data_IF_250773952150
#
_entry.id   IF_250773952150
#
_cell.length_a   1.000
_cell.length_b   1.000
_cell.length_c   1.000
_cell.angle_alpha   90.00
_cell.angle_beta   90.00
_cell.angle_gamma   90.00
#
_symmetry.space_group_name_H-M   'P 1'
#
loop_
_entity.id
_entity.type
_entity.pdbx_description
1 polymer ?
#
# COMPACT_ATOMS: atom_id res chain seq x y z
N UNK A 1 -50.79 32.43 -42.69
CA UNK A 1 -51.63 33.49 -42.13
C UNK A 1 -51.10 33.63 -40.51
N UNK A 2 -50.56 34.81 -40.65
CA UNK A 2 -51.21 36.14 -40.92
C UNK A 2 -52.27 36.69 -40.10
N UNK A 3 -52.08 37.88 -39.54
CA UNK A 3 -53.18 38.65 -38.09
C UNK A 3 -52.63 38.80 -36.98
N UNK A 4 -52.01 40.03 -36.63
CA UNK A 4 -51.57 41.45 -37.11
C UNK A 4 -52.97 42.37 -36.66
N UNK A 5 -53.23 42.71 -35.37
CA UNK A 5 -53.93 43.73 -35.23
C UNK A 5 -52.65 44.56 -33.95
N UNK A 6 -52.74 45.95 -34.18
CA UNK A 6 -52.44 46.94 -33.68
C UNK A 6 -53.03 48.01 -32.77
N UNK A 7 -52.61 49.11 -32.57
CA UNK A 7 -53.50 50.52 -32.01
C UNK A 7 -53.86 50.40 -30.68
N UNK A 8 -52.68 51.48 -29.81
CA UNK A 8 -52.80 53.00 -29.52
C UNK A 8 -52.21 53.30 -28.73
N UNK A 9 -51.08 54.07 -28.61
CA UNK A 9 -50.49 55.15 -27.94
C UNK A 9 -51.09 56.56 -27.62
N UNK A 10 -51.26 56.78 -26.23
CA UNK A 10 -51.00 58.09 -26.58
C UNK A 10 -49.83 59.26 -26.12
N UNK A 11 -49.43 59.87 -26.41
CA UNK A 11 -48.74 61.25 -26.21
C UNK A 11 -48.08 61.95 -24.75
N UNK A 12 -47.08 62.64 -24.80
CA UNK A 12 -46.60 63.11 -23.40
C UNK A 12 -47.15 64.39 -23.06
N UNK A 13 -47.04 64.25 -21.50
CA UNK A 13 -46.64 65.66 -20.75
C UNK A 13 -45.84 65.62 -19.90
N UNK A 14 -44.69 66.42 -20.47
CA UNK A 14 -43.46 66.74 -19.68
C UNK A 14 -43.66 67.44 -18.63
N UNK A 15 -43.91 67.60 -17.24
CA UNK A 15 -43.85 67.84 -16.11
C UNK A 15 -42.77 68.08 -15.65
N UNK A 16 -41.99 69.05 -15.13
CA UNK A 16 -40.86 69.33 -14.36
C UNK A 16 -41.27 68.94 -12.90
N UNK A 17 -39.77 68.18 -12.65
CA UNK A 17 -39.98 67.78 -11.49
C UNK A 17 -38.27 67.94 -10.81
N UNK A 18 -38.43 68.53 -10.02
CA UNK A 18 -37.14 69.79 -9.48
C UNK A 18 -36.08 68.41 -8.84
N UNK A 19 -34.99 69.20 -8.96
CA UNK A 19 -33.66 68.42 -8.64
C UNK A 19 -33.53 68.81 -7.09
N UNK A 20 -33.68 67.28 -6.00
CA UNK A 20 -33.04 67.45 -5.00
C UNK A 20 -32.68 66.01 -4.77
N UNK A 21 -32.03 65.62 -4.06
CA UNK A 21 -31.82 64.23 -3.39
C UNK A 21 -31.19 62.76 -4.44
N UNK A 22 -30.01 63.14 -4.64
CA UNK A 22 -29.46 61.61 -5.13
C UNK A 22 -29.20 60.77 -3.80
N UNK A 23 -30.10 59.42 -3.88
CA UNK A 23 -30.10 58.41 -2.90
C UNK A 23 -28.44 57.91 -2.97
N UNK A 24 -27.51 58.12 -2.12
CA UNK A 24 -26.38 57.07 -2.18
C UNK A 24 -26.69 55.55 -1.85
N UNK A 25 -26.00 54.81 -2.75
CA UNK A 25 -26.27 53.55 -3.05
C UNK A 25 -26.42 52.78 -1.53
N UNK A 26 -27.32 52.10 -1.14
CA UNK A 26 -27.81 51.35 0.21
C UNK A 26 -26.52 50.36 0.44
N UNK A 27 -25.58 50.91 1.32
CA UNK A 27 -25.05 50.17 2.36
C UNK A 27 -25.98 49.39 3.22
N UNK A 28 -26.53 48.16 2.79
CA UNK A 28 -26.84 46.65 3.52
C UNK A 28 -26.96 45.88 2.96
N UNK A 29 -25.77 44.92 2.73
CA UNK A 29 -25.81 43.70 1.99
C UNK A 29 -24.84 42.55 3.23
N UNK A 30 -24.80 43.13 4.17
CA UNK A 30 -24.54 42.82 5.62
C UNK A 30 -25.01 41.07 6.42
N UNK A 31 -26.06 41.17 5.66
CA UNK A 31 -26.71 39.71 6.05
C UNK A 31 -26.32 38.21 5.11
N UNK A 32 -25.16 37.45 5.48
CA UNK A 32 -24.49 36.57 5.55
C UNK A 32 -22.98 36.52 6.14
N UNK A 33 -22.50 37.36 7.36
CA UNK A 33 -21.53 37.41 7.97
C UNK A 33 -21.87 36.42 9.15
N UNK A 34 -21.35 35.27 8.82
CA UNK A 34 -21.21 33.74 10.23
C UNK A 34 -20.41 34.64 11.67
N UNK A 35 -21.00 34.94 12.31
CA UNK A 35 -20.92 35.20 13.47
C UNK A 35 -19.65 34.78 14.25
N UNK A 36 -18.19 34.87 14.41
CA UNK A 36 -17.18 34.15 14.36
C UNK A 36 -17.07 33.72 16.14
N UNK A 37 -16.93 32.96 16.09
CA UNK A 37 -17.34 33.24 17.99
C UNK A 37 -15.84 33.15 18.14
N UNK A 38 -15.80 33.66 19.45
CA UNK A 38 -14.68 34.20 19.88
C UNK A 38 -13.62 33.19 20.41
N UNK A 39 -13.78 31.76 20.34
CA UNK A 39 -12.95 31.04 20.74
C UNK A 39 -11.91 30.65 19.36
N UNK A 40 -12.09 31.28 17.56
CA UNK A 40 -12.00 30.62 16.21
C UNK A 40 -11.23 32.25 15.77
N UNK A 41 -11.44 33.41 16.61
CA UNK A 41 -10.15 35.05 16.03
C UNK A 41 -9.11 34.47 15.80
N UNK A 42 -8.01 33.24 16.06
CA UNK A 42 -6.53 32.78 15.93
C UNK A 42 -7.00 32.43 14.18
N UNK A 43 -8.34 31.59 13.72
CA UNK A 43 -8.37 30.74 12.73
C UNK A 43 -8.69 32.03 11.32
N UNK A 44 -8.02 31.48 9.85
CA UNK A 44 -9.04 32.74 8.99
C UNK A 44 -10.35 32.48 9.32
N UNK A 45 -10.86 33.66 8.56
CA UNK A 45 -12.51 33.98 8.63
C UNK A 45 -13.17 32.71 8.01
N UNK A 46 -12.75 31.88 6.98
CA UNK A 46 -13.27 31.17 6.42
C UNK A 46 -13.16 29.98 7.18
N UNK A 47 -12.50 29.04 8.02
CA UNK A 47 -11.99 27.93 8.55
C UNK A 47 -12.65 28.17 9.75
N UNK A 48 -12.64 29.37 10.39
CA UNK A 48 -13.63 30.10 11.44
C UNK A 48 -15.24 29.81 10.93
N UNK A 49 -15.49 29.78 9.76
CA UNK A 49 -16.67 29.92 9.31
C UNK A 49 -17.19 28.58 9.25
N UNK A 50 -16.50 27.13 8.90
CA UNK A 50 -16.40 26.42 8.88
C UNK A 50 -16.82 25.79 10.05
N UNK A 51 -15.74 25.50 11.09
CA UNK A 51 -15.88 25.70 12.50
C UNK A 51 -17.28 25.62 13.17
N UNK A 52 -17.79 26.82 12.78
CA UNK A 52 -19.45 27.13 13.65
C UNK A 52 -20.06 26.41 13.11
N UNK A 53 -20.47 25.93 11.65
CA UNK A 53 -21.54 24.66 11.39
C UNK A 53 -20.96 23.35 11.72
N UNK A 54 -19.69 23.05 11.21
CA UNK A 54 -19.15 21.34 11.20
C UNK A 54 -18.82 20.93 12.65
N UNK A 55 -18.91 21.78 13.46
CA UNK A 55 -19.13 21.81 15.14
C UNK A 55 -20.33 20.80 15.38
N UNK A 56 -21.39 21.07 14.61
CA UNK A 56 -22.82 20.70 14.84
C UNK A 56 -22.74 19.27 14.19
N UNK A 57 -22.31 19.97 12.97
CA UNK A 57 -22.74 18.83 11.43
C UNK A 57 -22.02 17.47 11.42
N UNK A 58 -20.17 17.79 11.95
CA UNK A 58 -19.38 16.33 11.68
C UNK A 58 -19.20 16.80 13.21
N UNK A 59 -19.38 16.45 13.92
CA UNK A 59 -18.71 16.32 15.34
C UNK A 59 -17.79 15.79 15.92
N UNK A 60 -17.79 14.74 15.10
CA UNK A 60 -16.59 13.53 14.95
C UNK A 60 -15.11 14.41 14.16
N UNK A 61 -15.92 14.97 12.91
CA UNK A 61 -14.58 15.35 12.44
C UNK A 61 -13.76 16.63 12.85
N UNK A 62 -14.71 17.46 13.60
CA UNK A 62 -14.40 18.65 14.10
C UNK A 62 -13.71 18.47 15.61
N UNK A 63 -14.03 17.62 16.57
CA UNK A 63 -12.99 17.04 17.53
C UNK A 63 -11.55 16.29 17.23
N UNK A 64 -11.59 15.48 15.93
CA UNK A 64 -10.11 15.06 16.07
C UNK A 64 -9.01 16.05 15.04
N UNK A 65 -9.84 17.17 14.75
CA UNK A 65 -9.07 17.83 14.13
C UNK A 65 -8.52 18.99 15.22
N UNK A 66 -9.54 19.33 16.46
CA UNK A 66 -9.28 20.16 17.14
C UNK A 66 -8.62 19.68 18.13
N UNK A 67 -8.15 18.17 17.89
CA UNK A 67 -7.01 17.36 19.15
C UNK A 67 -5.90 17.45 18.07
N UNK A 68 -5.60 17.82 16.72
CA UNK A 68 -4.40 17.92 15.95
C UNK A 68 -3.61 18.84 16.13
N UNK A 69 -2.34 18.54 15.66
CA UNK A 69 -1.26 19.67 15.86
C UNK A 69 -1.44 20.45 15.25
N UNK A 70 -1.86 20.27 13.84
CA UNK A 70 -2.76 21.31 12.75
C UNK A 70 -3.58 22.41 13.64
N UNK A 71 -4.75 22.10 14.00
CA UNK A 71 -5.21 22.99 14.90
C UNK A 71 -4.55 23.81 15.75
N UNK A 72 -3.52 23.27 16.62
CA UNK A 72 -2.65 24.00 17.12
C UNK A 72 -1.87 24.77 16.85
N UNK A 73 -1.08 24.28 15.56
CA UNK A 73 -0.57 25.64 14.36
C UNK A 73 -1.72 26.34 13.52
N UNK A 74 -2.93 26.88 13.81
CA UNK A 74 -4.02 27.42 13.46
C UNK A 74 -4.13 26.92 11.54
N UNK A 75 -3.93 25.85 11.33
CA UNK A 75 -4.10 25.45 10.30
C UNK A 75 -5.40 24.74 10.04
N UNK A 76 -6.83 25.03 9.81
CA UNK A 76 -8.32 25.35 9.91
C UNK A 76 -8.82 24.00 8.87
N UNK A 77 -9.60 24.60 8.33
CA UNK A 77 -10.39 23.15 7.48
C UNK A 77 -10.37 23.97 5.98
N UNK A 78 -10.02 25.18 5.54
CA UNK A 78 -10.19 26.07 4.62
C UNK A 78 -8.94 25.84 4.25
N UNK A 79 -7.79 26.35 5.36
CA UNK A 79 -6.71 26.10 4.21
C UNK A 79 -5.62 24.71 3.98
N UNK A 80 -6.51 23.48 4.04
CA UNK A 80 -6.62 22.84 3.61
C UNK A 80 -7.18 22.35 2.43
N UNK A 81 -8.35 22.54 2.60
CA UNK A 81 -9.79 22.12 1.30
C UNK A 81 -10.13 23.40 0.63
N UNK A 82 -9.57 24.35 0.72
CA UNK A 82 -9.49 25.60 -0.02
C UNK A 82 -8.90 25.18 -1.94
N UNK A 83 -9.85 24.97 -2.77
CA UNK A 83 -9.65 24.81 -4.17
C UNK A 83 -10.00 26.45 -5.24
N UNK A 84 -9.61 26.03 -6.53
CA UNK A 84 -9.64 27.18 -7.41
C UNK A 84 -10.98 26.51 -8.13
N UNK A 85 -11.47 27.71 -8.70
CA UNK A 85 -12.51 27.78 -9.61
C UNK A 85 -11.78 27.03 -10.62
N UNK A 86 -12.75 25.94 -11.20
CA UNK A 86 -12.02 24.86 -12.53
C UNK A 86 -10.91 23.93 -12.30
N UNK A 87 -10.13 23.84 -10.75
CA UNK A 87 -9.95 22.55 -10.59
C UNK A 87 -11.27 21.22 -10.92
N UNK A 88 -10.69 19.96 -11.32
CA UNK A 88 -11.68 19.18 -11.84
C UNK A 88 -12.54 18.79 -10.39
N UNK A 89 -12.33 18.47 -9.16
CA UNK A 89 -12.72 18.29 -8.26
C UNK A 89 -13.56 19.78 -7.44
N UNK A 90 -13.25 20.46 -8.11
CA UNK A 90 -13.52 21.37 -7.18
C UNK A 90 -15.46 21.92 -7.20
N UNK A 91 -15.73 21.91 -5.73
CA UNK A 91 -17.59 22.36 -5.32
C UNK A 91 -17.27 23.47 -4.91
N UNK A 92 -18.87 23.78 -5.13
CA UNK A 92 -19.01 24.97 -4.66
C UNK A 92 -19.88 24.68 -3.17
N UNK A 93 -19.19 25.25 -2.04
CA UNK A 93 -19.98 24.61 -0.74
C UNK A 93 -20.20 26.39 0.14
N UNK A 94 -21.84 26.43 0.17
CA UNK A 94 -21.76 27.85 0.62
C UNK A 94 -21.04 28.82 -0.07
N UNK A 95 -20.14 29.50 0.47
CA UNK A 95 -19.44 31.01 0.16
C UNK A 95 -18.45 30.57 -0.32
N UNK A 96 -18.02 29.23 -0.15
CA UNK A 96 -16.80 28.91 -0.56
C UNK A 96 -16.43 27.69 -1.49
N UNK A 97 -15.28 27.61 -2.39
CA UNK A 97 -14.84 26.74 -3.60
C UNK A 97 -13.66 25.69 -2.56
N UNK A 98 -14.32 24.76 -2.96
CA UNK A 98 -13.19 23.22 -2.10
C UNK A 98 -13.34 22.17 -2.79
N UNK A 99 -12.00 21.54 -2.75
CA UNK A 99 -12.15 20.15 -2.65
C UNK A 99 -12.54 19.15 -1.50
N UNK A 100 -13.03 18.16 -1.79
CA UNK A 100 -13.42 17.01 -0.91
C UNK A 100 -11.61 16.15 -0.34
N UNK A 101 -11.09 16.40 -1.77
CA UNK A 101 -9.58 15.45 -1.63
C UNK A 101 -8.80 16.31 -1.20
N UNK A 102 -7.80 16.03 -0.17
CA UNK A 102 -6.64 16.88 0.34
C UNK A 102 -5.66 15.92 -0.35
N UNK A 103 -4.57 16.18 -1.59
CA UNK A 103 -3.73 15.52 -2.03
C UNK A 103 -2.69 15.87 -1.43
N UNK A 104 -1.61 15.07 -1.82
CA UNK A 104 -0.28 15.34 -1.72
C UNK A 104 0.37 16.59 -2.49
N UNK A 105 -0.26 17.37 -3.26
CA UNK A 105 0.73 18.45 -3.77
C UNK A 105 -0.50 19.77 -2.37
N UNK A 106 -1.33 19.25 -2.31
CA UNK A 106 -2.00 20.19 -1.43
C UNK A 106 -0.92 20.20 0.24
N UNK A 107 -0.77 19.16 0.28
CA UNK A 107 0.25 18.95 1.67
C UNK A 107 1.38 19.92 1.48
N UNK A 108 2.27 19.40 0.13
CA UNK A 108 3.34 19.71 -0.42
C UNK A 108 3.14 21.39 -0.48
N UNK A 109 2.39 22.76 -0.24
CA UNK A 109 2.77 23.99 0.64
C UNK A 109 3.52 24.13 2.11
N UNK A 110 3.21 23.27 2.65
CA UNK A 110 4.07 22.88 4.44
C UNK A 110 5.25 21.77 4.36
N UNK A 111 4.69 20.90 3.45
CA UNK A 111 5.68 19.71 4.24
C UNK A 111 6.10 19.10 2.54
N UNK A 112 6.49 20.04 1.57
CA UNK A 112 7.56 19.55 0.39
C UNK A 112 8.60 18.36 0.46
N UNK A 113 9.10 17.85 1.72
CA UNK A 113 10.50 16.97 1.90
C UNK A 113 9.48 16.03 2.39
N UNK A 114 8.65 15.62 2.68
CA UNK A 114 8.20 14.40 2.65
C UNK A 114 7.47 14.35 1.55
N UNK A 115 6.60 15.14 0.78
CA UNK A 115 5.69 14.74 -0.22
C UNK A 115 7.05 14.40 -0.98
N UNK A 116 8.19 15.16 -1.46
CA UNK A 116 9.18 14.28 -2.30
C UNK A 116 9.81 13.36 -2.19
N UNK A 117 10.06 12.78 -0.70
CA UNK A 117 10.40 11.75 -0.38
C UNK A 117 9.38 10.54 -0.49
N UNK A 118 7.82 10.46 0.35
CA UNK A 118 6.63 9.55 -0.60
C UNK A 118 6.93 9.40 -2.06
N UNK A 119 6.57 10.16 -2.70
CA UNK A 119 6.26 10.72 -4.15
C UNK A 119 7.52 9.62 -4.96
N UNK A 120 9.02 10.01 -4.34
CA UNK A 120 9.62 8.45 -4.67
C UNK A 120 9.68 7.27 -4.16
N UNK A 121 8.86 7.04 -3.75
CA UNK A 121 8.63 5.46 -3.30
C UNK A 121 7.52 5.06 -3.99
N UNK A 122 8.11 3.99 -3.96
CA UNK A 122 6.73 2.47 -4.69
C UNK A 122 5.65 2.99 -4.12
N UNK A 123 4.82 3.20 -2.79
CA UNK A 123 3.99 3.19 -2.31
C UNK A 123 3.01 4.72 -3.18
N UNK A 124 4.02 5.47 -3.30
CA UNK A 124 3.18 6.88 -4.03
C UNK A 124 2.61 6.08 -5.63
N UNK A 125 2.97 4.72 -6.02
CA UNK A 125 2.47 4.38 -7.16
C UNK A 125 1.73 3.29 -6.78
N UNK A 126 1.41 2.42 -5.67
CA UNK A 126 1.06 1.42 -5.37
C UNK A 126 -0.18 1.43 -6.09
N UNK A 127 -1.14 2.34 -6.52
CA UNK A 127 -2.62 2.24 -7.19
C UNK A 127 -2.45 1.51 -8.76
N UNK A 128 -1.17 2.02 -9.21
CA UNK A 128 -0.77 1.55 -10.91
C UNK A 128 -0.67 0.19 -10.83
N UNK A 129 -0.16 -0.80 -9.54
CA UNK A 129 -0.73 -2.30 -10.43
C UNK A 129 -2.15 -2.65 -10.27
N UNK A 130 -2.77 -2.04 -10.24
CA UNK A 130 -4.48 -2.32 -10.34
C UNK A 130 -4.72 -2.52 -11.89
N UNK A 131 -3.91 -1.84 -12.46
CA UNK A 131 -4.11 -1.87 -14.04
C UNK A 131 -3.26 -2.95 -14.79
N UNK A 132 -2.58 -3.97 -13.99
CA UNK A 132 -1.87 -5.23 -14.32
C UNK A 132 -2.46 -6.45 -14.09
N UNK A 133 -2.12 -7.59 -15.13
CA UNK A 133 -2.22 -8.66 -14.78
C UNK A 133 -2.70 -9.80 -12.85
N UNK A 134 -1.60 -9.14 -12.29
CA UNK A 134 -1.91 -8.95 -10.61
C UNK A 134 -3.31 -8.52 -10.26
N UNK A 135 -4.21 -8.13 -11.15
CA UNK A 135 -5.62 -7.90 -10.79
C UNK A 135 -6.54 -8.83 -10.68
N UNK A 136 -6.00 -9.38 -11.60
CA UNK A 136 -7.02 -10.32 -13.06
C UNK A 136 -7.72 -10.93 -11.71
N UNK A 137 -7.59 -11.40 -10.47
CA UNK A 137 -8.41 -12.21 -9.43
C UNK A 137 -9.33 -11.65 -9.14
N UNK A 138 -8.82 -10.78 -8.86
CA UNK A 138 -10.51 -9.51 -7.86
C UNK A 138 -10.89 -8.48 -9.10
N UNK A 139 -10.91 -8.93 -10.28
CA UNK A 139 -11.51 -8.39 -11.70
C UNK A 139 -12.27 -9.26 -12.14
N UNK A 140 -11.66 -10.71 -12.28
CA UNK A 140 -12.09 -11.60 -13.27
C UNK A 140 -12.82 -12.70 -12.56
N UNK A 141 -11.74 -13.60 -11.48
CA UNK A 141 -11.89 -14.68 -11.44
C UNK A 141 -13.36 -14.84 -10.08
N UNK A 142 -13.14 -14.05 -8.68
CA UNK A 142 -13.62 -13.58 -7.85
C UNK A 142 -15.04 -12.51 -8.03
N UNK A 143 -14.35 -11.57 -9.25
CA UNK A 143 -14.89 -9.94 -9.24
C UNK A 143 -15.76 -10.23 -10.69
N UNK A 144 -16.81 -9.06 -11.10
CA UNK A 144 -17.63 -8.92 -12.03
C UNK A 144 -18.05 -8.10 -11.86
N UNK A 145 -17.84 -6.96 -13.20
CA UNK A 145 -18.52 -5.59 -13.27
C UNK A 145 -19.50 -4.91 -13.06
N UNK A 146 -20.55 -5.00 -11.53
CA UNK A 146 -21.22 -5.03 -11.55
C UNK A 146 -21.54 -3.91 -10.41
N UNK A 147 -20.58 -3.10 -10.13
CA UNK A 147 -20.68 -1.74 -9.43
C UNK A 147 -20.15 -0.79 -10.32
N UNK A 148 -21.08 -0.01 -10.99
CA UNK A 148 -20.93 1.18 -12.50
C UNK A 148 -19.60 1.30 -13.21
N UNK A 149 -19.63 -0.62 -13.48
CA UNK A 149 -18.95 -0.83 -14.95
C UNK A 149 -17.13 -1.23 -14.26
N UNK A 150 -17.26 -1.64 -12.69
CA UNK A 150 -15.98 -2.26 -11.75
C UNK A 150 -16.24 -2.83 -11.13
N UNK A 151 -15.70 -4.13 -10.87
CA UNK A 151 -15.50 -5.16 -9.39
C UNK A 151 -15.62 -4.54 -8.07
N UNK A 152 -16.62 -4.55 -7.46
CA UNK A 152 -17.11 -4.31 -6.14
C UNK A 152 -15.63 -5.29 -5.38
N UNK A 153 -15.27 -6.63 -6.03
CA UNK A 153 -14.32 -6.89 -4.89
C UNK A 153 -13.10 -6.28 -4.80
N UNK A 154 -12.69 -5.56 -6.48
CA UNK A 154 -10.98 -4.80 -6.47
C UNK A 154 -11.53 -3.12 -5.67
N UNK A 155 -12.70 -2.64 -5.76
CA UNK A 155 -13.40 -1.20 -5.29
C UNK A 155 -13.13 -1.62 -3.83
N UNK A 156 -13.40 -2.59 -3.00
CA UNK A 156 -13.52 -2.78 -1.11
C UNK A 156 -12.20 -3.49 -0.95
N UNK A 157 -12.00 -4.36 -1.49
CA UNK A 157 -10.66 -4.76 -0.76
C UNK A 157 -9.52 -4.54 -1.88
N UNK A 158 -8.82 -4.37 -2.97
CA UNK A 158 -7.54 -4.06 -3.38
C UNK A 158 -7.57 -2.64 -3.40
N UNK A 159 -8.31 -2.05 -3.77
CA UNK A 159 -8.52 -0.48 -3.73
C UNK A 159 -7.89 0.29 -2.69
N UNK A 160 -8.57 -0.64 -1.42
CA UNK A 160 -8.25 -0.05 0.33
C UNK A 160 -7.61 0.23 0.23
N UNK A 161 -6.30 -0.83 0.16
CA UNK A 161 -4.78 -0.77 0.23
C UNK A 161 -4.26 -0.21 -0.06
N UNK A 162 -4.36 -0.42 -1.95
CA UNK A 162 -3.42 0.65 -2.90
C UNK A 162 -3.76 1.22 -3.48
N UNK A 163 -5.07 1.58 -3.79
CA UNK A 163 -5.42 2.96 -4.08
C UNK A 163 -5.90 2.89 -5.65
N UNK A 164 -6.64 3.76 -6.11
CA UNK A 164 -7.51 3.91 -7.48
C UNK A 164 -7.51 5.28 -7.92
N UNK A 165 -7.68 5.22 -9.44
CA UNK A 165 -8.16 6.29 -9.99
C UNK A 165 -9.41 7.20 -9.33
N UNK A 166 -9.41 8.10 -8.88
CA UNK A 166 -10.47 8.88 -8.38
C UNK A 166 -11.15 9.52 -9.72
N UNK A 167 -12.51 8.69 -9.64
CA UNK A 167 -13.24 9.54 -10.71
C UNK A 167 -14.40 10.76 -9.95
N UNK A 168 -14.13 11.64 -10.72
CA UNK A 168 -15.26 13.10 -10.70
C UNK A 168 -16.11 13.13 -11.63
N UNK A 169 -17.40 13.03 -11.14
CA UNK A 169 -18.57 13.54 -12.07
C UNK A 169 -18.67 14.76 -12.67
N UNK A 170 -19.26 14.97 -13.65
CA UNK A 170 -19.31 16.18 -13.80
C UNK A 170 -19.89 17.25 -13.40
N UNK A 171 -20.46 16.89 -12.09
CA UNK A 171 -20.88 17.99 -11.39
C UNK A 171 -20.03 18.31 -10.05
N UNK A 172 -18.68 17.68 -10.24
CA UNK A 172 -17.13 17.77 -9.51
C UNK A 172 -17.72 16.51 -7.87
N UNK A 173 -18.67 16.35 -7.91
CA UNK A 173 -19.10 15.08 -6.94
C UNK A 173 -17.78 14.15 -7.49
N UNK A 174 -17.82 13.17 -6.21
CA UNK A 174 -16.80 12.09 -6.06
C UNK A 174 -17.62 10.96 -6.58
N UNK A 175 -17.50 10.10 -7.56
CA UNK A 175 -17.91 8.43 -7.74
C UNK A 175 -17.95 7.81 -6.85
N UNK A 176 -19.21 6.82 -6.25
CA UNK A 176 -18.93 5.87 -5.19
C UNK A 176 -18.35 4.83 -5.98
N UNK A 177 -17.87 4.75 -7.14
CA UNK A 177 -16.92 3.70 -7.32
C UNK A 177 -15.69 3.51 -6.94
N UNK A 178 -15.46 5.09 -7.03
CA UNK A 178 -13.62 5.23 -6.43
C UNK A 178 -13.59 5.90 -5.58
N UNK A 179 -14.38 6.33 -4.79
CA UNK A 179 -14.51 7.23 -3.49
C UNK A 179 -15.41 6.99 -2.34
N UNK A 180 -15.44 6.68 -1.30
CA UNK A 180 -13.68 6.84 -0.06
C UNK A 180 -13.00 6.19 -0.37
N UNK A 181 -11.88 6.62 -0.78
CA UNK A 181 -10.79 5.58 -0.92
C UNK A 181 -9.36 6.35 -0.04
N UNK A 182 -8.48 5.57 0.89
CA UNK A 182 -7.54 5.72 1.49
C UNK A 182 -6.43 4.70 1.04
N UNK A 183 -6.53 4.23 0.28
CA UNK A 183 -5.45 3.49 -0.45
C UNK A 183 -3.99 3.97 -0.65
N UNK A 184 -2.76 3.63 -0.49
CA UNK A 184 -1.40 4.20 -0.12
C UNK A 184 -1.19 5.23 -1.60
N UNK A 185 -1.77 4.84 -2.49
CA UNK A 185 -1.10 5.47 -3.89
C UNK A 185 -2.15 5.65 -5.08
N UNK A 186 -3.42 6.31 -3.91
CA UNK A 186 -4.33 6.61 -4.53
C UNK A 186 -3.74 7.93 -6.03
N UNK A 187 -4.46 7.84 -6.85
CA UNK A 187 -4.15 8.65 -8.15
C UNK A 187 -5.33 9.54 -7.93
N UNK A 188 -4.94 11.13 -7.57
CA UNK A 188 -5.61 12.21 -7.25
C UNK A 188 -6.57 13.06 -8.41
N UNK A 189 -7.54 13.61 -8.40
CA UNK A 189 -8.39 14.75 -9.81
C UNK A 189 -6.89 15.69 -9.95
N UNK A 190 -5.78 16.07 -9.26
CA UNK A 190 -5.08 16.74 -9.82
C UNK A 190 -3.92 16.23 -10.16
N UNK A 191 -3.87 14.99 -10.68
CA UNK A 191 -2.51 14.38 -11.13
C UNK A 191 -1.83 13.95 -10.10
N UNK A 192 -1.80 14.08 -8.57
CA UNK A 192 -0.88 13.80 -7.67
C UNK A 192 -1.15 12.39 -7.55
N UNK A 193 0.06 11.46 -7.10
CA UNK A 193 0.02 9.91 -6.57
C UNK A 193 0.42 10.13 -5.32
N UNK A 194 -0.58 9.80 -4.39
CA UNK A 194 -0.51 8.95 -3.36
C UNK A 194 -1.90 9.38 -2.32
N UNK A 195 -1.99 8.96 -1.12
CA UNK A 195 -2.77 9.46 0.46
C UNK A 195 -2.13 9.48 1.14
N UNK A 196 -1.55 10.72 1.71
CA UNK A 196 -1.24 11.35 2.93
C UNK A 196 -1.53 10.88 3.84
N UNK A 197 -2.91 10.71 4.44
CA UNK A 197 -3.90 10.11 5.51
C UNK A 197 -4.14 8.71 5.62
N UNK A 198 -2.80 8.01 4.45
CA UNK A 198 -2.72 6.31 4.83
C UNK A 198 -2.42 5.89 6.12
N UNK A 199 -1.34 6.32 6.47
CA UNK A 199 -0.73 6.33 7.98
C UNK A 199 -1.33 6.98 9.24
N UNK A 200 -0.92 8.69 9.19
CA UNK A 200 -1.53 9.23 10.29
C UNK A 200 -3.22 9.39 9.42
N UNK A 201 -4.20 9.26 9.90
CA UNK A 201 -5.41 9.01 9.26
C UNK A 201 -5.76 10.76 9.65
N UNK A 202 -6.18 11.43 8.77
CA UNK A 202 -7.58 12.16 8.86
C UNK A 202 -8.51 12.06 9.76
N UNK A 203 -9.00 13.19 10.74
CA UNK A 203 -8.64 14.30 10.76
C UNK A 203 -7.43 15.01 11.65
N UNK A 204 -6.81 13.93 12.85
CA UNK A 204 -6.20 13.96 13.81
C UNK A 204 -4.64 14.23 13.31
N UNK A 205 -4.15 13.04 12.04
CA UNK A 205 -2.50 13.48 11.65
C UNK A 205 -2.16 13.06 12.54
N UNK A 206 -2.07 12.59 13.27
CA UNK A 206 -1.42 11.83 14.62
C UNK A 206 0.06 11.24 14.21
N UNK A 207 1.40 11.71 14.32
CA UNK A 207 2.57 11.27 14.37
C UNK A 207 2.54 9.82 14.92
N UNK A 208 1.90 9.80 15.97
CA UNK A 208 2.17 8.67 17.18
C UNK A 208 1.34 7.79 16.76
N UNK A 209 0.69 7.95 15.87
CA UNK A 209 -0.30 7.05 14.97
C UNK A 209 0.19 6.17 14.24
N UNK A 210 0.99 7.26 13.16
CA UNK A 210 1.81 6.29 11.86
C UNK A 210 3.01 5.97 12.63
N UNK A 211 3.72 6.10 13.97
CA UNK A 211 4.58 5.22 14.75
C UNK A 211 4.05 3.29 15.38
N UNK A 212 2.77 3.38 15.49
CA UNK A 212 2.26 2.30 15.69
C UNK A 212 1.78 1.55 14.80
N UNK A 213 2.70 0.07 15.50
CA UNK A 213 1.87 -0.90 13.89
C UNK A 213 1.13 -1.60 13.49
N UNK A 214 0.08 -1.60 14.38
CA UNK A 214 -1.31 -1.34 13.92
C UNK A 214 -1.88 -0.54 12.59
N UNK A 215 -0.89 0.74 11.97
CA UNK A 215 -1.60 1.64 11.16
C UNK A 215 -1.25 0.48 10.28
N UNK A 216 0.39 0.24 9.97
CA UNK A 216 0.76 -0.36 8.48
C UNK A 216 -0.40 -1.53 8.98
N UNK A 217 -0.96 -2.22 9.71
CA UNK A 217 -1.42 -3.58 9.70
C UNK A 217 -2.45 -3.75 9.08
N UNK A 218 -3.57 -2.35 8.76
CA UNK A 218 -4.45 -2.16 7.74
C UNK A 218 -4.27 -2.84 6.41
N UNK A 219 -2.98 -3.02 5.66
CA UNK A 219 -2.74 -3.00 4.73
C UNK A 219 -1.60 -4.43 4.64
N UNK A 220 -0.55 -4.52 5.06
CA UNK A 220 0.48 -5.56 5.37
C UNK A 220 0.08 -6.43 6.66
N UNK A 221 -0.45 -7.22 6.20
CA UNK A 221 -1.49 -8.24 6.90
C UNK A 221 -2.03 -9.56 5.67
N UNK A 222 -2.37 -10.57 6.25
CA UNK A 222 -3.17 -11.80 5.74
C UNK A 222 -2.04 -12.95 4.91
N UNK A 223 -2.65 -13.74 3.77
CA UNK A 223 -1.98 -14.84 3.70
C UNK A 223 -0.61 -14.58 2.53
N UNK A 224 -0.28 -13.56 2.25
CA UNK A 224 0.90 -13.33 1.43
C UNK A 224 1.82 -12.55 1.74
N UNK A 225 1.24 -11.37 2.88
CA UNK A 225 2.30 -10.91 3.32
C UNK A 225 1.59 -10.37 4.85
N UNK A 226 1.92 -11.40 5.70
CA UNK A 226 1.77 -11.14 6.80
C UNK A 226 2.54 -10.46 8.05
N UNK A 227 2.59 -9.35 7.68
CA UNK A 227 4.10 -8.45 8.43
C UNK A 227 4.15 -8.05 9.80
N UNK A 228 2.68 -7.95 9.81
CA UNK A 228 1.70 -7.56 11.19
C UNK A 228 1.87 -8.99 11.97
N UNK A 229 1.16 -9.76 11.60
CA UNK A 229 0.84 -10.75 12.56
C UNK A 229 2.70 -11.72 12.81
N UNK A 230 3.54 -11.60 11.80
CA UNK A 230 5.11 -11.82 12.26
C UNK A 230 5.34 -10.84 12.38
N UNK A 231 5.16 -9.44 12.83
CA UNK A 231 5.48 -8.89 14.16
C UNK A 231 5.00 -8.89 15.45
N UNK A 232 3.87 -9.12 15.19
CA UNK A 232 3.27 -9.44 16.61
C UNK A 232 3.66 -10.81 17.12
N UNK A 233 4.27 -11.53 16.96
CA UNK A 233 5.27 -12.94 17.43
C UNK A 233 6.20 -12.66 17.97
N UNK A 234 7.00 -11.32 17.15
CA UNK A 234 8.19 -11.72 17.11
C UNK A 234 8.68 -10.94 18.45
N UNK A 235 10.16 -11.38 19.01
CA UNK A 235 10.21 -10.62 20.56
C UNK A 235 10.05 -8.96 20.17
N UNK A 236 10.20 -8.78 19.13
CA UNK A 236 10.13 -6.74 18.92
C UNK A 236 8.89 -6.23 19.28
N UNK A 237 7.68 -7.35 18.86
CA UNK A 237 6.59 -6.93 18.83
C UNK A 237 5.68 -7.60 19.92
N UNK A 238 6.20 -8.16 21.10
CA UNK A 238 5.89 -8.73 22.17
C UNK A 238 6.73 -7.57 22.99
N UNK A 239 8.05 -6.98 23.21
CA UNK A 239 8.20 -5.78 23.77
C UNK A 239 7.68 -4.72 23.16
N UNK A 240 6.91 -4.40 22.50
CA UNK A 240 6.48 -3.19 22.30
C UNK A 240 5.29 -3.04 22.75
N UNK A 241 4.59 -3.85 22.66
CA UNK A 241 3.29 -4.16 23.26
C UNK A 241 2.97 -4.10 25.00
N UNK A 242 4.09 -5.07 25.70
CA UNK A 242 4.52 -4.83 26.90
C UNK A 242 5.04 -3.86 27.20
N UNK A 243 5.79 -2.89 26.66
CA UNK A 243 6.34 -1.95 27.22
C UNK A 243 5.70 -0.06 26.47
N UNK A 244 4.57 -0.60 25.79
CA UNK A 244 3.93 0.27 25.11
C UNK A 244 4.20 1.98 25.48
N UNK A 245 4.10 1.94 27.00
CA UNK A 245 3.80 3.26 27.51
C UNK A 245 5.41 3.85 27.50
N UNK A 246 6.39 2.91 27.61
CA UNK A 246 7.69 3.58 27.48
C UNK A 246 8.37 4.20 25.85
N UNK A 247 7.49 3.46 24.93
CA UNK A 247 8.01 4.27 23.36
C UNK A 247 7.44 5.51 22.86
N UNK A 248 7.59 6.38 24.10
CA UNK A 248 7.72 7.73 23.87
C UNK A 248 6.93 8.33 22.78
N UNK A 249 5.44 7.62 22.08
CA UNK A 249 5.18 7.43 20.61
C UNK A 249 5.00 9.45 20.20
N UNK A 250 4.57 10.33 21.22
CA UNK A 250 4.46 11.60 21.48
C UNK A 250 5.60 12.46 20.99
N UNK A 251 6.64 11.61 20.88
CA UNK A 251 8.18 12.77 20.76
C UNK A 251 7.73 13.17 19.58
N UNK A 252 8.15 14.53 19.37
CA UNK A 252 8.41 15.35 17.91
C UNK A 252 10.02 14.53 17.52
N UNK A 253 11.03 14.11 18.18
CA UNK A 253 12.54 13.68 17.21
C UNK A 253 11.95 12.15 17.27
N UNK A 254 11.46 11.33 18.44
CA UNK A 254 11.31 9.86 18.20
C UNK A 254 12.60 9.12 17.55
N UNK A 255 13.70 9.28 18.01
CA UNK A 255 14.99 8.58 17.64
C UNK A 255 14.87 7.71 18.63
N UNK A 256 15.41 5.92 18.08
CA UNK A 256 15.56 4.96 18.28
C UNK A 256 17.29 4.80 19.40
N UNK A 257 17.60 4.27 20.89
CA UNK A 257 18.30 4.61 21.38
C UNK A 257 18.90 5.93 22.28
N UNK A 258 17.60 7.17 22.01
CA UNK A 258 17.48 8.14 22.38
C UNK A 258 16.58 8.26 23.10
N UNK A 259 15.33 8.25 22.38
CA UNK A 259 14.05 8.76 22.53
C UNK A 259 13.15 7.70 23.12
N UNK A 260 14.23 6.71 22.76
CA UNK A 260 13.29 5.18 23.49
C UNK A 260 13.93 3.86 23.16
N UNK A 261 14.15 3.32 23.50
CA UNK A 261 14.96 1.45 23.65
C UNK A 261 13.78 0.42 23.84
N UNK A 262 12.86 0.51 24.26
CA UNK A 262 12.06 -0.74 24.44
C UNK A 262 11.83 -1.67 23.52
N UNK A 263 11.73 -1.64 22.33
CA UNK A 263 11.72 -2.20 21.33
C UNK A 263 11.38 -1.45 19.74
N UNK A 264 11.71 -1.93 18.81
CA UNK A 264 11.70 -1.16 17.61
C UNK A 264 9.80 -1.33 17.12
N UNK A 265 9.11 -0.17 16.37
CA UNK A 265 8.35 -0.75 15.64
C UNK A 265 8.35 -0.79 13.77
N UNK A 266 7.58 -0.83 13.24
CA UNK A 266 7.05 -0.94 11.96
C UNK A 266 8.09 0.57 11.36
N UNK A 267 7.63 1.43 11.95
CA UNK A 267 8.12 3.04 11.46
C UNK A 267 9.64 3.09 12.10
N UNK A 268 10.25 2.31 13.34
CA UNK A 268 11.75 2.21 13.10
C UNK A 268 12.61 2.32 12.66
N UNK A 269 12.41 0.67 12.27
CA UNK A 269 12.92 0.25 11.04
C UNK A 269 13.08 1.03 9.12
N UNK A 270 11.81 1.31 9.33
CA UNK A 270 11.88 1.52 7.87
C UNK A 270 11.43 3.08 7.66
N UNK A 271 11.11 4.04 8.12
CA UNK A 271 10.93 5.02 7.93
C UNK A 271 11.81 5.87 8.97
N UNK A 272 11.92 5.71 10.32
CA UNK A 272 12.25 6.89 11.90
C UNK A 272 13.82 6.93 11.37
N UNK A 273 14.14 8.27 12.14
CA UNK A 273 15.40 8.58 12.46
C UNK A 273 16.22 7.47 13.11
N UNK A 274 17.62 7.50 12.73
CA UNK A 274 18.50 6.96 14.24
C UNK A 274 19.72 7.73 14.24
N UNK A 275 20.65 7.25 15.04
CA UNK A 275 21.15 8.80 15.34
C UNK A 275 21.79 8.74 13.85
N UNK A 276 21.80 8.13 13.05
CA UNK A 276 23.22 8.21 12.18
C UNK A 276 22.07 8.22 11.17
N UNK A 277 20.85 8.10 10.70
CA UNK A 277 20.04 8.00 9.66
C UNK A 277 18.80 9.33 9.64
N UNK A 278 18.56 10.14 8.78
CA UNK A 278 17.64 11.05 8.81
C UNK A 278 15.82 10.26 9.22
N UNK A 279 14.66 10.68 9.25
CA UNK A 279 13.47 10.33 8.85
C UNK A 279 13.19 10.74 7.35
N UNK A 280 12.51 9.85 7.32
CA UNK A 280 12.26 9.54 5.46
C UNK A 280 10.76 9.34 5.52
N UNK A 281 10.23 9.65 4.05
CA UNK A 281 8.99 8.75 3.55
C UNK A 281 9.07 7.87 2.52
N UNK A 282 10.35 7.83 1.87
CA UNK A 282 10.82 6.38 1.28
C UNK A 282 11.05 5.16 1.78
N UNK A 283 9.72 4.55 2.33
CA UNK A 283 9.41 3.05 2.42
C UNK A 283 10.60 2.23 2.01
N UNK A 284 11.03 2.65 0.86
CA UNK A 284 11.91 1.31 0.25
C UNK A 284 13.26 1.92 0.31
N UNK A 285 13.79 2.84 1.06
CA UNK A 285 14.96 3.54 1.27
C UNK A 285 16.01 2.75 1.98
N UNK A 286 15.70 1.62 2.81
CA UNK A 286 16.44 0.77 3.44
C UNK A 286 16.11 -0.72 3.12
N UNK A 287 15.47 -1.15 1.89
CA UNK A 287 14.95 -2.92 1.61
C UNK A 287 16.23 -2.94 0.54
N UNK A 288 16.84 -4.23 0.88
CA UNK A 288 18.11 -4.63 0.61
C UNK A 288 17.37 -6.29 -0.92
N UNK A 289 16.46 -6.50 -0.35
CA UNK A 289 15.75 -7.63 -1.17
C UNK A 289 14.13 -7.34 -1.70
N UNK A 290 13.72 -7.65 -2.93
CA UNK A 290 12.47 -7.82 -3.79
C UNK A 290 11.99 -9.15 -2.86
N UNK A 291 11.04 -9.27 -1.85
CA UNK A 291 10.91 -10.49 -1.32
C UNK A 291 9.16 -10.94 -1.67
N UNK A 292 8.97 -10.16 -2.87
CA UNK A 292 7.37 -9.99 -2.91
C UNK A 292 7.40 -11.24 -4.26
N UNK A 293 8.21 -10.78 -5.11
CA UNK A 293 8.30 -11.96 -6.18
C UNK A 293 8.42 -13.23 -5.95
N UNK A 294 7.99 -13.99 -7.36
CA UNK A 294 8.61 -15.56 -6.85
C UNK A 294 9.31 -16.19 -6.59
N UNK A 295 10.47 -15.22 -7.39
CA UNK A 295 12.00 -15.67 -7.05
C UNK A 295 12.65 -13.98 -6.65
N UNK A 296 12.78 -14.19 -5.65
CA UNK A 296 13.58 -13.14 -4.75
C UNK A 296 15.01 -11.98 -5.69
N UNK A 297 15.23 -10.72 -5.35
CA UNK A 297 16.16 -10.49 -6.12
C UNK A 297 16.26 -9.35 -5.46
N UNK A 298 18.02 -8.84 -5.43
CA UNK A 298 18.40 -7.55 -4.79
C UNK A 298 17.44 -6.81 -5.35
N UNK A 299 16.97 -5.18 -4.80
CA UNK A 299 15.99 -4.22 -4.87
C UNK A 299 16.68 -3.56 -6.43
N UNK A 300 17.73 -3.19 -6.19
CA UNK A 300 18.75 -2.50 -7.30
C UNK A 300 18.95 -2.92 -9.25
N UNK A 301 18.99 -4.85 -8.83
CA UNK A 301 19.39 -5.12 -10.10
C UNK A 301 18.47 -5.18 -11.30
N UNK A 302 17.19 -4.92 -11.09
CA UNK A 302 15.90 -4.57 -12.52
C UNK A 302 16.29 -2.94 -12.73
N UNK A 303 16.28 -1.98 -12.05
CA UNK A 303 16.83 -0.51 -12.51
C UNK A 303 18.80 -0.51 -13.03
N UNK A 304 19.29 -1.28 -12.44
CA UNK A 304 21.00 -1.49 -12.26
C UNK A 304 20.54 -1.86 -14.43
N UNK A 305 20.15 -2.90 -14.53
CA UNK A 305 19.44 -3.63 -16.13
C UNK A 305 19.05 -2.89 -17.16
N UNK A 306 18.04 -1.62 -16.84
CA UNK A 306 18.06 -0.69 -17.34
C UNK A 306 18.76 0.56 -17.77
N UNK A 307 19.67 0.69 -17.11
CA UNK A 307 21.07 1.60 -16.73
C UNK A 307 20.36 2.87 -15.49
N UNK A 308 19.54 2.82 -15.43
CA UNK A 308 18.91 3.66 -14.17
C UNK A 308 20.18 4.06 -12.50
N UNK A 309 20.29 4.96 -12.46
CA UNK A 309 21.46 5.53 -11.01
C UNK A 309 20.13 5.25 -9.94
N UNK A 310 20.47 4.32 -9.25
CA UNK A 310 19.81 4.49 -8.14
C UNK A 310 20.20 3.47 -6.88
N UNK A 311 20.17 4.09 -5.63
CA UNK A 311 20.55 3.49 -4.22
C UNK A 311 20.85 1.66 -4.39
N UNK A 312 22.36 1.44 -4.70
CA UNK A 312 22.84 -0.01 -4.45
C UNK A 312 22.04 -0.69 -2.88
N UNK A 313 21.65 -1.63 -3.59
CA UNK A 313 21.08 -2.53 -1.93
C UNK A 313 22.12 -2.69 -1.23
N UNK A 314 23.87 -2.80 -1.33
CA UNK A 314 24.40 -2.31 -0.37
C UNK A 314 24.76 -1.23 0.41
N UNK A 315 24.18 -0.29 0.27
CA UNK A 315 24.00 0.74 0.94
C UNK A 315 22.78 0.80 1.81
N UNK A 316 21.66 0.23 1.14
CA UNK A 316 20.62 -0.07 1.62
C UNK A 316 20.26 -0.66 3.24
N UNK A 317 21.03 -1.70 2.82
CA UNK A 317 21.63 -2.80 3.96
C UNK A 317 22.21 -2.14 4.95
N UNK A 318 22.99 -1.41 4.74
CA UNK A 318 24.03 -0.60 5.70
C UNK A 318 23.26 0.11 6.25
N UNK A 319 22.21 0.77 5.43
CA UNK A 319 21.29 1.55 6.68
C UNK A 319 20.27 0.80 7.19
N UNK A 320 20.02 -0.08 7.19
CA UNK A 320 19.22 -0.89 7.99
C UNK A 320 20.34 -1.34 8.89
N UNK A 321 21.33 -1.93 8.47
CA UNK A 321 21.78 -2.52 9.60
C UNK A 321 22.26 -1.29 10.75
N UNK A 322 22.54 -0.05 10.49
CA UNK A 322 22.13 0.95 11.15
C UNK A 322 21.35 1.14 12.52
N UNK A 323 20.29 0.91 11.90
CA UNK A 323 19.05 0.58 12.65
C UNK A 323 19.08 -0.55 13.65
N UNK A 324 19.70 -1.25 13.46
CA UNK A 324 19.90 -3.10 13.93
C UNK A 324 20.36 -2.56 15.60
N UNK A 325 22.15 -1.72 15.31
CA UNK A 325 23.05 -1.33 15.53
C UNK A 325 22.92 -0.08 17.14
N UNK A 326 21.67 0.37 16.66
CA UNK A 326 20.92 1.19 17.88
C UNK A 326 20.38 0.71 18.86
N UNK A 327 20.65 -0.89 19.13
CA UNK A 327 19.82 -1.48 20.07
C UNK A 327 21.00 -2.85 20.13
N UNK A 328 21.75 -3.41 19.27
CA UNK A 328 21.98 -4.64 19.18
C UNK A 328 23.61 -4.32 18.72
N UNK A 329 24.53 -5.30 18.85
CA UNK A 329 25.90 -5.75 18.84
C UNK A 329 26.15 -5.84 17.28
N UNK A 330 27.04 -5.10 16.77
CA UNK A 330 27.29 -5.60 15.11
C UNK A 330 27.32 -7.13 14.74
N UNK A 331 28.35 -7.58 15.55
CA UNK A 331 27.84 -8.87 15.22
C UNK A 331 26.72 -10.29 15.28
N UNK A 332 25.89 -9.56 15.60
CA UNK A 332 24.41 -9.92 16.51
C UNK A 332 23.59 -9.71 14.99
N UNK A 333 23.87 -8.23 14.43
CA UNK A 333 23.66 -7.64 13.10
C UNK A 333 23.79 -8.58 12.02
N UNK A 334 25.44 -8.77 11.81
CA UNK A 334 25.63 -9.29 10.79
C UNK A 334 25.32 -10.53 10.67
N UNK A 335 25.34 -11.26 11.83
CA UNK A 335 24.64 -12.65 11.41
C UNK A 335 23.70 -13.04 11.18
N UNK A 336 22.63 -12.11 11.61
CA UNK A 336 21.22 -11.81 11.47
C UNK A 336 20.93 -12.06 9.50
N UNK A 337 21.59 -10.91 9.44
CA UNK A 337 21.62 -10.70 7.44
C UNK A 337 22.02 -11.77 7.20
N UNK A 338 23.30 -12.48 7.18
CA UNK A 338 23.78 -13.69 7.41
C UNK A 338 22.37 -14.82 7.04
N UNK A 339 22.09 -15.32 8.08
CA UNK A 339 20.96 -16.02 7.85
C UNK A 339 19.80 -15.58 7.13
N UNK A 340 19.49 -14.57 6.76
CA UNK A 340 18.60 -13.90 5.80
C UNK A 340 18.57 -14.15 4.70
N UNK A 341 19.88 -14.08 4.31
CA UNK A 341 20.66 -14.31 2.66
C UNK A 341 20.24 -15.65 2.63
N UNK A 342 20.93 -16.16 3.39
CA UNK A 342 21.33 -17.40 3.01
C UNK A 342 19.32 -18.44 3.22
N UNK A 343 18.46 -17.93 3.90
CA UNK A 343 17.16 -18.28 3.93
C UNK A 343 16.77 -17.98 2.31
N UNK A 344 16.80 -16.83 2.50
CA UNK A 344 15.89 -16.62 0.72
C UNK A 344 16.73 -17.02 -0.43
N UNK A 345 18.14 -17.31 -0.61
CA UNK A 345 19.10 -18.24 -1.25
C UNK A 345 18.30 -19.68 -1.35
N UNK A 346 18.30 -20.18 -0.66
CA UNK A 346 17.82 -21.48 -0.23
C UNK A 346 16.31 -21.55 -0.60
N UNK A 347 15.48 -20.68 -0.65
CA UNK A 347 14.18 -20.83 -0.66
C UNK A 347 13.90 -20.20 -2.32
N UNK A 348 14.87 -19.72 -3.00
CA UNK A 348 14.67 -19.49 -4.77
C UNK A 348 15.44 -20.52 -5.77
N UNK A 349 16.46 -20.80 -5.00
CA UNK A 349 17.46 -22.43 -5.72
C UNK A 349 16.74 -23.61 -5.83
N UNK A 350 15.86 -24.00 -4.39
CA UNK A 350 15.18 -25.29 -4.42
C UNK A 350 14.11 -25.25 -4.29
N UNK A 351 13.06 -24.24 -4.56
CA UNK A 351 11.57 -24.13 -4.86
C UNK A 351 11.16 -23.05 -5.38
N UNK A 352 11.67 -21.53 -5.78
CA UNK A 352 11.38 -20.56 -6.96
C UNK A 352 11.57 -20.95 -8.22
N UNK A 353 12.49 -21.05 -8.30
CA UNK A 353 13.56 -21.50 -9.83
C UNK A 353 13.45 -23.20 -10.40
N UNK A 354 13.16 -23.78 -10.11
CA UNK A 354 12.51 -25.43 -10.09
C UNK A 354 11.28 -24.86 -10.58
N UNK A 355 10.13 -24.99 -10.08
CA UNK A 355 8.85 -24.18 -9.96
C UNK A 355 8.36 -23.21 -11.51
N UNK A 356 9.37 -22.44 -11.14
CA UNK A 356 9.32 -21.38 -12.53
C UNK A 356 9.33 -22.29 -13.66
N UNK A 357 10.52 -22.57 -13.86
CA UNK A 357 11.16 -23.49 -15.08
C UNK A 357 9.74 -24.31 -15.33
N UNK A 358 9.44 -25.14 -14.84
CA UNK A 358 8.24 -26.38 -14.86
C UNK A 358 7.59 -25.56 -15.36
N UNK A 359 6.82 -24.46 -14.80
CA UNK A 359 5.63 -23.46 -15.10
C UNK A 359 5.82 -23.05 -16.65
N UNK A 360 6.88 -22.71 -16.92
CA UNK A 360 7.24 -22.04 -18.50
C UNK A 360 7.39 -22.68 -19.90
N UNK A 361 7.85 -24.14 -18.91
CA UNK A 361 8.17 -25.02 -20.24
C UNK A 361 6.63 -25.65 -20.45
N UNK A 362 6.05 -26.12 -19.15
CA UNK A 362 4.80 -26.48 -19.75
C UNK A 362 3.68 -25.66 -20.50
N UNK A 363 3.82 -24.28 -19.99
CA UNK A 363 3.04 -23.28 -21.02
C UNK A 363 3.28 -22.87 -22.40
N UNK A 364 5.30 -22.94 -22.68
CA UNK A 364 5.50 -22.86 -23.74
C UNK A 364 5.36 -24.54 -24.57
N UNK A 365 5.26 -25.44 -23.88
CA UNK A 365 5.42 -26.48 -24.96
C UNK A 365 3.68 -26.75 -25.38
N UNK A 366 2.51 -26.04 -24.83
CA UNK A 366 1.10 -25.75 -25.02
C UNK A 366 0.80 -27.06 -24.01
N UNK A 367 1.26 -27.41 -22.71
CA UNK A 367 0.48 -28.00 -22.21
C UNK A 367 -0.06 -27.46 -20.95
N UNK A 368 -0.21 -26.73 -20.70
CA UNK A 368 -1.08 -25.53 -19.91
C UNK A 368 -2.21 -24.98 -21.32
N UNK A 369 -3.42 -25.17 -20.64
CA UNK A 369 -4.33 -23.77 -21.16
C UNK A 369 -3.78 -22.41 -21.37
N UNK A 370 -4.02 -21.50 -22.23
CA UNK A 370 -4.40 -20.30 -22.63
C UNK A 370 -4.28 -19.47 -21.36
N UNK A 371 -5.66 -19.73 -20.36
CA UNK A 371 -6.34 -18.97 -19.05
C UNK A 371 -5.73 -19.36 -18.40
N UNK A 372 -5.24 -18.64 -17.31
CA UNK A 372 -4.77 -18.61 -16.25
C UNK A 372 -5.26 -18.77 -15.01
N UNK A 373 -5.78 -19.41 -13.97
CA UNK A 373 -5.97 -20.02 -13.22
C UNK A 373 -7.62 -21.31 -13.39
N UNK A 374 -7.67 -21.57 -14.46
CA UNK A 374 -8.53 -22.60 -14.92
C UNK A 374 -8.01 -23.93 -14.24
N UNK A 375 -6.66 -24.48 -14.11
CA UNK A 375 -6.00 -25.47 -14.15
C UNK A 375 -5.23 -25.62 -12.49
N UNK A 376 -5.62 -26.51 -11.61
CA UNK A 376 -5.64 -26.86 -10.30
C UNK A 376 -3.85 -26.75 -10.02
N UNK A 377 -2.60 -26.99 -11.14
CA UNK A 377 -1.48 -26.85 -11.00
C UNK A 377 -1.19 -25.32 -10.77
N UNK A 378 -2.04 -24.71 -11.12
CA UNK A 378 -1.79 -22.56 -12.02
C UNK A 378 -1.74 -22.77 -9.85
N UNK A 379 -2.89 -22.96 -9.33
CA UNK A 379 -3.27 -22.02 -8.49
C UNK A 379 -2.23 -22.93 -7.42
N UNK A 380 -1.58 -24.40 -7.42
CA UNK A 380 -0.63 -25.19 -6.36
C UNK A 380 0.45 -24.36 -6.65
N UNK A 381 1.04 -24.12 -7.38
CA UNK A 381 2.28 -23.14 -8.40
C UNK A 381 1.95 -21.31 -7.47
N UNK A 382 0.91 -20.72 -7.69
CA UNK A 382 0.67 -19.69 -6.86
C UNK A 382 0.57 -19.87 -5.44
N UNK A 383 -0.09 -20.70 -4.84
CA UNK A 383 -0.15 -20.92 -3.40
C UNK A 383 1.08 -20.45 -2.86
N UNK A 384 2.28 -21.74 -3.62
CA UNK A 384 3.59 -21.91 -3.31
C UNK A 384 4.16 -20.53 -3.46
N UNK A 385 4.31 -19.69 -4.77
CA UNK A 385 4.95 -18.62 -4.24
C UNK A 385 4.83 -17.43 -3.70
N UNK A 386 3.31 -17.88 -3.86
CA UNK A 386 1.98 -16.28 -3.62
C UNK A 386 2.07 -15.97 -2.04
N UNK A 387 1.74 -17.48 -1.66
CA UNK A 387 1.32 -17.17 -0.22
C UNK A 387 2.58 -17.72 0.94
N UNK A 388 2.72 -18.52 0.88
CA UNK A 388 4.01 -19.36 1.77
C UNK A 388 5.00 -18.69 1.59
N UNK A 389 5.57 -19.15 -0.03
CA UNK A 389 6.91 -18.17 -0.26
C UNK A 389 7.03 -16.69 0.63
N UNK A 390 6.06 -15.80 -0.21
CA UNK A 390 6.35 -14.68 0.76
C UNK A 390 6.40 -14.99 2.14
N UNK A 391 5.43 -15.70 2.99
CA UNK A 391 5.65 -15.73 4.58
C UNK A 391 6.57 -16.58 4.91
N UNK A 392 7.40 -17.38 4.38
CA UNK A 392 8.25 -17.81 4.78
C UNK A 392 9.93 -16.75 5.07
N UNK A 393 9.64 -15.97 3.81
CA UNK A 393 10.86 -14.51 3.42
C UNK A 393 10.46 -13.64 4.70
N UNK A 394 9.14 -13.93 4.55
CA UNK A 394 8.85 -12.12 5.61
C UNK A 394 9.29 -12.49 7.11
N UNK A 395 8.91 -13.72 7.28
CA UNK A 395 8.92 -14.80 8.55
C UNK A 395 10.45 -14.13 9.04
N UNK A 396 11.19 -15.18 7.75
CA UNK A 396 12.93 -15.02 8.20
C UNK A 396 13.40 -13.40 8.10
N UNK A 397 13.06 -12.45 7.62
CA UNK A 397 13.21 -11.09 7.47
C UNK A 397 13.26 -10.45 9.20
N UNK A 398 11.97 -10.69 9.69
CA UNK A 398 11.47 -10.13 11.05
C UNK A 398 11.11 -11.35 12.09
N UNK A 399 12.29 -12.06 11.86
CA UNK A 399 12.59 -12.50 13.32
C UNK A 399 11.14 -13.39 13.38
N UNK A 400 10.10 -13.94 12.58
CA UNK A 400 9.05 -14.66 12.65
C UNK A 400 9.45 -16.19 12.78
N UNK A 401 9.51 -16.86 13.70
CA UNK A 401 10.05 -18.02 13.65
C UNK A 401 9.04 -19.07 13.30
N UNK A 402 7.46 -18.90 13.27
CA UNK A 402 6.72 -19.43 12.84
C UNK A 402 6.15 -19.47 11.43
N UNK A 403 6.02 -18.22 11.10
CA UNK A 403 6.02 -18.03 9.37
C UNK A 403 7.32 -18.42 8.66
N UNK A 404 8.15 -18.16 9.47
CA UNK A 404 9.85 -18.53 8.94
C UNK A 404 9.72 -20.34 8.48
N UNK A 405 8.96 -21.31 9.19
CA UNK A 405 8.81 -22.24 8.94
C UNK A 405 7.49 -23.20 8.93
N UNK A 406 6.81 -23.48 10.18
CA UNK A 406 5.48 -23.66 9.77
C UNK A 406 4.68 -23.14 9.06
N UNK A 407 4.28 -22.11 8.96
CA UNK A 407 3.28 -21.49 8.29
C UNK A 407 4.04 -20.79 7.16
N UNK A 408 5.56 -21.10 6.66
CA UNK A 408 6.24 -21.00 5.37
C UNK A 408 6.82 -22.22 5.29
N UNK A 409 8.08 -22.39 5.28
CA UNK A 409 8.96 -23.08 4.56
C UNK A 409 8.59 -24.66 4.41
N UNK A 410 7.03 -25.08 5.57
CA UNK A 410 6.81 -26.39 5.54
C UNK A 410 5.65 -26.80 4.48
N UNK A 411 5.16 -25.31 4.58
CA UNK A 411 4.03 -25.50 3.42
C UNK A 411 4.51 -25.21 2.00
N UNK A 412 5.62 -24.40 1.67
CA UNK A 412 6.50 -24.42 0.31
C UNK A 412 6.72 -25.56 -0.18
N UNK A 413 7.44 -26.39 1.10
CA UNK A 413 7.84 -28.35 1.08
C UNK A 413 6.54 -29.19 0.67
N UNK A 414 5.65 -28.85 1.52
CA UNK A 414 4.17 -29.49 0.94
C UNK A 414 3.92 -29.29 0.02
N UNK A 415 3.57 -27.71 -0.75
CA UNK A 415 3.14 -27.77 -2.07
C UNK A 415 4.12 -28.62 -2.95
N UNK A 416 5.75 -28.30 -3.03
CA UNK A 416 6.48 -28.35 -3.94
C UNK A 416 6.27 -30.07 -4.43
N UNK A 417 6.31 -30.25 -2.85
CA UNK A 417 6.76 -32.34 -2.87
C UNK A 417 5.32 -33.56 -2.94
N UNK A 418 4.35 -32.43 -2.57
CA UNK A 418 3.56 -33.59 -2.51
C UNK A 418 1.97 -33.40 -3.43
N UNK A 419 2.02 -31.64 -3.76
CA UNK A 419 1.04 -31.61 -5.04
C UNK A 419 1.83 -31.08 -6.60
N UNK A 420 2.49 -29.99 -6.66
CA UNK A 420 3.01 -29.97 -7.37
C UNK A 420 3.73 -30.99 -8.30
N UNK A 421 4.50 -32.04 -7.56
CA UNK A 421 5.20 -32.29 -8.58
C UNK A 421 4.52 -34.04 -8.90
N UNK A 422 3.35 -34.79 -8.28
CA UNK A 422 2.68 -35.03 -8.86
C UNK A 422 1.64 -34.68 -9.90
N UNK A 423 1.14 -33.42 -9.77
CA UNK A 423 0.45 -32.70 -10.74
C UNK A 423 1.28 -32.71 -12.12
N UNK A 424 2.16 -32.30 -12.02
CA UNK A 424 3.08 -32.12 -13.10
C UNK A 424 3.41 -33.33 -13.78
N UNK A 425 3.63 -34.83 -12.90
CA UNK A 425 3.51 -36.09 -13.69
C UNK A 425 2.14 -36.51 -13.96
N UNK A 426 0.93 -35.62 -13.71
CA UNK A 426 -0.37 -36.21 -14.32
C UNK A 426 -0.64 -35.15 -15.98
N UNK A 427 0.59 -33.98 -16.03
CA UNK A 427 0.37 -33.39 -17.21
C UNK A 427 0.63 -33.58 -18.25
N UNK A 428 2.01 -34.68 -17.69
CA UNK A 428 2.78 -35.61 -18.78
C UNK A 428 2.17 -36.78 -19.37
N UNK A 429 1.57 -37.48 -18.33
CA UNK A 429 1.18 -38.86 -18.40
C UNK A 429 -0.20 -38.41 -19.48
N UNK A 430 -1.20 -36.79 -18.96
CA UNK A 430 -2.08 -36.39 -20.04
C UNK A 430 -1.63 -35.94 -21.70
N UNK A 431 -0.32 -35.63 -21.69
CA UNK A 431 0.02 -34.65 -22.57
C UNK A 431 0.58 -36.33 -23.37
N UNK A 432 1.71 -37.21 -22.77
CA UNK A 432 1.45 -38.57 -23.79
C UNK A 432 0.18 -39.37 -23.99
N UNK A 433 -0.63 -39.20 -23.72
CA UNK A 433 -2.04 -39.71 -24.07
C UNK A 433 -3.33 -39.26 -25.13
N UNK A 434 -3.05 -37.64 -24.81
CA UNK A 434 -2.70 -36.95 -26.25
C UNK A 434 -2.43 -36.70 -27.19
N UNK A 435 -0.91 -37.68 -27.35
CA UNK A 435 -0.07 -37.63 -28.52
C UNK A 435 0.96 -36.43 -28.53
N UNK A 436 0.99 -35.84 -27.28
CA UNK A 436 2.24 -35.03 -27.49
C UNK A 436 3.46 -35.02 -26.76
N UNK A 437 3.75 -36.63 -27.36
CA UNK A 437 4.70 -37.19 -26.49
C UNK A 437 6.34 -36.37 -26.32
N UNK A 438 6.85 -35.56 -27.29
CA UNK A 438 7.87 -35.06 -27.40
C UNK A 438 7.68 -33.61 -26.56
N UNK A 439 6.85 -32.98 -25.97
CA UNK A 439 6.82 -32.11 -25.12
C UNK A 439 6.42 -33.21 -23.69
N UNK A 440 5.80 -33.24 -23.24
CA UNK A 440 5.53 -34.51 -22.30
C UNK A 440 7.20 -35.02 -22.24
N UNK A 441 8.30 -35.58 -22.55
CA UNK A 441 9.05 -36.28 -22.61
C UNK A 441 10.44 -34.74 -22.27
N UNK A 442 9.89 -33.76 -22.57
CA UNK A 442 10.81 -32.46 -22.09
C UNK A 442 11.06 -32.15 -20.77
N UNK A 443 9.75 -31.74 -20.40
CA UNK A 443 9.06 -31.52 -19.21
C UNK A 443 9.43 -32.40 -18.20
N UNK A 444 9.56 -34.23 -18.37
CA UNK A 444 9.94 -34.97 -17.89
C UNK A 444 11.15 -35.16 -17.73
N UNK A 445 12.24 -34.70 -18.71
CA UNK A 445 13.04 -34.70 -18.52
C UNK A 445 13.85 -33.41 -17.53
N UNK A 446 13.26 -32.47 -17.58
CA UNK A 446 13.53 -31.16 -16.80
C UNK A 446 12.99 -31.86 -15.15
N UNK A 447 11.73 -32.62 -15.32
CA UNK A 447 11.33 -32.31 -13.82
C UNK A 447 12.21 -33.99 -12.70
N UNK A 448 13.09 -34.61 -14.00
CA UNK A 448 13.90 -35.66 -13.30
C UNK A 448 14.90 -34.78 -12.90
N UNK A 449 15.53 -33.83 -13.53
CA UNK A 449 17.09 -33.22 -13.40
C UNK A 449 16.57 -32.65 -12.14
N UNK A 450 15.73 -32.04 -12.09
CA UNK A 450 15.12 -31.43 -10.66
C UNK A 450 15.36 -32.21 -9.34
N UNK A 451 14.56 -33.54 -9.96
CA UNK A 451 14.29 -34.57 -8.49
C UNK A 451 15.49 -35.04 -8.26
N UNK A 452 16.65 -35.39 -9.09
CA UNK A 452 18.30 -35.97 -8.75
C UNK A 452 18.96 -35.09 -8.51
N UNK A 453 18.85 -33.61 -8.24
CA UNK A 453 19.66 -33.04 -7.95
C UNK A 453 19.41 -32.56 -6.58
N UNK A 454 20.48 -32.15 -5.79
CA UNK A 454 21.39 -31.97 -4.61
C UNK A 454 20.26 -31.75 -3.98
N UNK A 455 19.63 -30.73 -3.91
CA UNK A 455 18.24 -30.13 -2.79
C UNK A 455 17.26 -31.07 -2.64
N UNK A 456 16.68 -31.82 -3.90
CA UNK A 456 15.39 -32.61 -3.74
C UNK A 456 15.81 -34.16 -4.79
N UNK A 457 17.13 -34.91 -4.10
CA UNK A 457 17.15 -36.21 -4.71
C UNK A 457 16.72 -36.95 -3.50
N UNK A 458 16.93 -36.27 -2.04
CA UNK A 458 16.03 -37.19 -1.08
C UNK A 458 14.68 -37.75 -0.52
N UNK A 459 13.81 -37.04 -1.71
CA UNK A 459 12.64 -37.31 -2.25
C UNK A 459 12.45 -38.74 -3.15
N UNK A 460 13.58 -38.75 -3.84
CA UNK A 460 13.58 -39.94 -4.34
C UNK A 460 14.53 -41.11 -3.51
N UNK A 461 14.72 -40.96 -2.28
CA UNK A 461 15.35 -41.93 -1.21
C UNK A 461 16.91 -41.88 -1.88
N UNK A 462 17.48 -40.91 -2.72
CA UNK A 462 19.14 -40.66 -2.83
C UNK A 462 19.60 -39.92 -2.10
N UNK A 463 19.49 -39.46 -0.65
CA UNK A 463 20.66 -39.10 -0.14
C UNK A 463 20.84 -39.41 1.34
N UNK A 464 22.21 -40.02 1.10
CA UNK A 464 22.76 -40.41 2.65
C UNK A 464 22.59 -39.49 3.63
N UNK A 465 22.73 -38.55 3.30
CA UNK A 465 22.58 -37.52 4.53
C UNK A 465 21.12 -37.22 4.57
N UNK A 466 20.23 -37.65 4.14
CA UNK A 466 18.80 -37.20 4.57
C UNK A 466 18.19 -38.52 5.28
N UNK A 467 18.98 -40.03 4.47
CA UNK A 467 18.19 -41.32 5.22
C UNK A 467 18.58 -41.17 6.42
N UNK A 468 20.03 -40.58 6.83
CA UNK A 468 20.63 -40.16 8.40
C UNK A 468 19.63 -39.47 9.35
N UNK A 469 19.55 -38.02 8.85
CA UNK A 469 18.73 -37.53 9.36
C UNK A 469 17.11 -38.35 10.13
N UNK A 470 16.63 -38.54 8.93
CA UNK A 470 15.18 -38.93 9.01
C UNK A 470 15.42 -40.62 9.63
N UNK A 471 16.54 -41.33 9.63
CA UNK A 471 16.37 -42.45 11.01
C UNK A 471 15.85 -41.53 12.18
N UNK A 472 16.26 -40.66 12.57
CA UNK A 472 16.55 -40.80 13.74
C UNK A 472 15.79 -39.71 14.27
N UNK A 473 14.66 -39.64 13.20
CA UNK A 473 13.05 -38.97 13.56
C UNK A 473 11.78 -39.81 13.81
N UNK A 474 12.10 -41.15 13.36
CA UNK A 474 11.52 -42.18 13.66
C UNK A 474 11.11 -42.93 15.47
N UNK A 475 9.59 -42.60 15.81
CA UNK A 475 9.34 -42.97 17.37
C UNK A 475 9.88 -44.58 17.70
N UNK A 476 10.81 -44.10 18.38
CA UNK A 476 11.16 -45.63 18.99
C UNK A 476 9.49 -46.59 18.60
N UNK A 477 9.88 -47.55 17.96
CA UNK A 477 8.31 -48.52 18.13
C UNK A 477 7.32 -49.03 19.43
#
# INVERSE_FOLDING_TARGET
>A
MLLLTCWLLPTLTLGAVDATTIAKPNEKNTANQVEILKGFDHLSRESATCVSCHREKSAGIYQQWGSSKHFGANIGCYECHKAKAGEVDAIKHKDFIIAVIVSPKDCAGCHEREVKEFDSSHHATGGLILDSLDNVLAEVVEGAPTFQGRSPVSVSGCEGCHGSKIEVNSDGSLSASSWPNSGIGRLNPDGSKGSCAACHTRHAFSAAQARHPDTCGRCHLGPDHPQKEIYAESQHGILFSANLAQMNLNSSKWVVGEDYSAAPACATCHLSATKDLPLTHDVGSRIAWNLRAPISFRIDEKDLAKGLSVKPWLERRQDMKSVCVSCHSRNTTDNFFEQLDAFVELYNEKFAKPGSQLMKLMSAEGLLTKTEFDEELEWTWFYLWHHEGRRARHGAAMVGPDFAHWEGMYEVAHRFYIEMVPQVREVIETAKQAGKTEAAAKVQTLLDQILNSEFHRWYLGKSDRAQELMKAVTPHK
#
